data_IF_382812393741
#
_entry.id   IF_382812393741
#
_cell.length_a   1.000
_cell.length_b   1.000
_cell.length_c   1.000
_cell.angle_alpha   90.00
_cell.angle_beta   90.00
_cell.angle_gamma   90.00
#
_symmetry.space_group_name_H-M   'P 1'
#
loop_
_entity.id
_entity.type
_entity.pdbx_description
1 polymer ?
#
# COMPACT_ATOMS: atom_id res chain seq x y z
N UNK A 1 -3.26 9.14 35.38
CA UNK A 1 -3.03 8.67 34.74
C UNK A 1 -3.19 8.65 33.78
N UNK A 2 -2.92 8.22 33.04
CA UNK A 2 -3.58 7.35 31.93
C UNK A 2 -2.97 6.95 30.98
N UNK A 3 -3.02 6.45 30.15
CA UNK A 3 -3.27 5.83 29.78
C UNK A 3 -3.74 5.80 28.34
N UNK A 4 -2.68 6.00 27.97
CA UNK A 4 -2.73 6.18 26.38
C UNK A 4 -3.22 4.59 25.80
N UNK A 5 -4.15 4.56 25.17
CA UNK A 5 -4.59 3.85 24.23
C UNK A 5 -3.64 3.70 23.20
N UNK A 6 -2.98 2.63 22.80
CA UNK A 6 -2.30 3.00 21.70
C UNK A 6 -3.17 2.54 20.44
N UNK A 7 -3.15 3.13 19.76
CA UNK A 7 -3.71 3.53 18.54
C UNK A 7 -2.95 3.01 17.72
N UNK A 8 -1.90 2.60 18.20
CA UNK A 8 -0.97 1.58 17.38
C UNK A 8 -1.05 0.27 17.42
N UNK A 9 -1.36 -0.18 18.00
CA UNK A 9 -1.85 -1.63 18.19
C UNK A 9 -2.78 -2.39 16.96
N UNK A 10 -3.21 -2.01 16.00
CA UNK A 10 -3.80 -2.16 15.05
C UNK A 10 -3.12 -2.73 13.65
N UNK A 11 -1.91 -2.14 13.85
CA UNK A 11 -0.84 -2.23 12.14
C UNK A 11 0.03 -2.92 12.77
N UNK A 12 0.10 -3.83 12.05
CA UNK A 12 1.44 -4.74 11.98
C UNK A 12 3.10 -3.75 11.63
N UNK A 13 4.08 -4.10 11.86
CA UNK A 13 5.35 -3.46 11.55
C UNK A 13 5.36 -3.61 10.56
N UNK A 14 5.66 -2.37 9.60
CA UNK A 14 5.90 -2.43 8.27
C UNK A 14 4.58 -2.03 7.38
N UNK A 15 3.63 -2.31 8.26
CA UNK A 15 2.09 -1.93 7.87
C UNK A 15 2.07 -0.28 7.42
N UNK A 16 1.49 -0.20 5.97
CA UNK A 16 1.29 1.15 5.79
C UNK A 16 0.17 2.22 6.32
N UNK A 17 -0.88 1.06 7.28
CA UNK A 17 -1.53 2.02 8.24
C UNK A 17 -0.76 2.57 9.18
N UNK A 18 0.68 2.30 9.80
CA UNK A 18 1.26 2.60 10.37
C UNK A 18 1.92 4.02 10.03
N UNK A 19 2.57 3.66 8.61
CA UNK A 19 2.84 5.03 8.01
C UNK A 19 2.47 5.87 7.41
N UNK A 20 0.89 5.59 7.07
CA UNK A 20 0.53 6.58 6.85
C UNK A 20 0.17 7.54 8.35
N UNK A 21 -0.13 7.06 9.40
CA UNK A 21 -0.23 7.48 10.88
C UNK A 21 0.39 8.24 10.99
N UNK A 22 1.83 7.99 10.81
CA UNK A 22 3.53 8.76 11.22
C UNK A 22 3.43 10.01 10.44
N UNK A 23 2.61 10.22 9.20
CA UNK A 23 2.59 10.80 7.92
C UNK A 23 1.48 11.97 8.25
N UNK A 24 0.58 11.81 9.68
CA UNK A 24 -0.73 12.50 10.17
C UNK A 24 -1.60 12.11 8.79
N UNK A 25 -1.86 10.89 8.56
CA UNK A 25 -2.95 10.91 7.24
C UNK A 25 -4.01 9.61 8.54
N UNK A 26 -4.70 9.75 8.90
CA UNK A 26 -5.52 9.58 10.03
C UNK A 26 -6.25 8.58 9.50
N UNK A 27 -6.98 7.81 10.37
CA UNK A 27 -7.59 6.56 9.62
C UNK A 27 -9.35 6.55 8.34
N UNK A 28 -9.61 8.41 8.70
CA UNK A 28 -10.73 8.49 8.22
C UNK A 28 -10.39 8.70 6.93
N UNK A 29 -9.15 9.01 6.59
CA UNK A 29 -8.78 10.09 5.21
C UNK A 29 -9.21 8.54 4.52
N UNK A 30 -8.67 7.04 5.14
CA UNK A 30 -9.26 5.89 4.15
C UNK A 30 -10.49 5.57 3.98
N UNK A 31 -10.95 5.28 5.67
CA UNK A 31 -11.97 4.80 5.60
C UNK A 31 -13.44 5.53 5.85
N UNK A 32 -13.00 7.28 5.62
CA UNK A 32 -14.56 7.93 5.99
C UNK A 32 -14.51 8.15 7.38
N UNK A 33 -15.85 8.21 8.17
CA UNK A 33 -16.88 8.51 9.07
C UNK A 33 -17.51 7.23 9.38
N UNK A 34 -17.41 6.39 8.90
CA UNK A 34 -18.51 5.06 9.29
C UNK A 34 -17.70 4.18 10.22
N UNK A 35 -18.37 3.68 11.00
CA UNK A 35 -17.84 2.74 11.97
C UNK A 35 -17.59 1.33 11.29
N UNK A 36 -17.74 1.06 10.17
CA UNK A 36 -17.81 -0.59 9.64
C UNK A 36 -16.49 -0.07 8.41
N UNK A 37 -15.32 -0.89 9.02
CA UNK A 37 -14.65 -0.46 8.64
C UNK A 37 -14.45 -1.45 7.29
N UNK A 38 -14.82 -1.39 5.96
CA UNK A 38 -14.68 -2.57 5.31
C UNK A 38 -13.36 -2.04 4.49
N UNK A 39 -13.08 -2.87 3.33
CA UNK A 39 -12.01 -3.05 2.70
C UNK A 39 -12.19 -1.60 1.72
N UNK A 40 -11.09 -0.92 1.96
CA UNK A 40 -11.01 0.58 0.98
C UNK A 40 -10.89 0.26 -0.67
N UNK A 41 -11.55 0.77 -1.11
CA UNK A 41 -11.13 0.80 -2.91
C UNK A 41 -9.65 1.51 -3.09
N UNK A 42 -9.20 0.73 -4.19
CA UNK A 42 -7.88 1.26 -5.06
C UNK A 42 -8.35 3.23 -5.35
N UNK A 43 -9.36 3.61 -5.50
CA UNK A 43 -9.88 4.79 -5.79
C UNK A 43 -9.38 5.57 -4.95
N UNK A 44 -9.63 5.15 -3.88
CA UNK A 44 -9.35 6.02 -2.43
C UNK A 44 -7.09 6.15 -2.12
N UNK A 45 -7.12 5.02 -2.86
CA UNK A 45 -5.06 5.21 -2.85
C UNK A 45 -4.79 5.74 -3.73
N UNK A 46 -5.31 6.00 -5.11
CA UNK A 46 -5.09 7.40 -5.83
C UNK A 46 -5.28 8.52 -6.33
N UNK A 47 -6.36 8.55 -4.93
CA UNK A 47 -6.41 9.92 -4.78
C UNK A 47 -5.90 10.89 -4.04
N UNK A 48 -4.95 10.16 -4.04
CA UNK A 48 -3.62 10.96 -3.47
C UNK A 48 -2.42 10.41 -3.66
N UNK A 49 -1.95 9.45 -3.99
CA UNK A 49 -1.43 8.56 -5.08
C UNK A 49 -0.90 9.18 -6.32
N UNK A 50 -2.07 9.50 -7.02
CA UNK A 50 -2.44 9.83 -8.81
C UNK A 50 -2.37 8.64 -9.28
N UNK A 51 -2.67 8.74 -10.67
CA UNK A 51 -3.83 7.58 -11.20
C UNK A 51 -2.42 5.97 -11.69
N UNK A 52 -2.39 4.94 -11.74
CA UNK A 52 -2.00 4.12 -12.00
C UNK A 52 -0.50 4.41 -13.19
N UNK A 53 -0.85 5.17 -14.09
CA UNK A 53 0.04 5.60 -15.43
C UNK A 53 1.11 5.96 -14.16
N UNK A 54 0.87 7.19 -13.43
CA UNK A 54 1.59 7.77 -13.00
C UNK A 54 2.37 7.56 -11.96
N UNK A 55 2.05 6.64 -11.34
CA UNK A 55 2.65 5.36 -10.35
C UNK A 55 3.61 4.55 -10.84
N UNK A 56 3.33 4.24 -12.57
CA UNK A 56 3.98 3.21 -13.58
C UNK A 56 5.33 3.99 -13.86
N UNK A 57 5.04 5.66 -13.92
CA UNK A 57 6.29 6.28 -14.93
C UNK A 57 7.30 6.76 -13.36
N UNK A 58 6.53 6.90 -12.21
CA UNK A 58 7.67 7.04 -11.41
C UNK A 58 8.34 5.72 -10.22
N UNK A 59 8.02 4.59 -11.29
CA UNK A 59 8.65 3.40 -10.84
C UNK A 59 9.51 2.46 -11.83
N UNK A 60 9.05 3.54 -13.25
CA UNK A 60 9.77 3.38 -14.44
C UNK A 60 11.60 2.57 -14.38
N UNK A 61 12.56 3.32 -13.27
CA UNK A 61 13.51 3.20 -13.08
C UNK A 61 14.19 1.40 -12.01
N UNK A 62 12.70 1.08 -11.64
CA UNK A 62 13.07 -0.47 -11.05
C UNK A 62 13.64 -1.20 -11.57
N UNK A 63 14.26 -2.29 -11.27
CA UNK A 63 14.82 -3.63 -11.83
C UNK A 63 14.38 -4.52 -11.26
N UNK A 64 14.31 -5.64 -12.00
CA UNK A 64 14.46 -6.18 -13.21
C UNK A 64 13.15 -5.72 -13.94
N UNK A 65 12.22 -5.45 -13.33
CA UNK A 65 10.86 -5.00 -13.80
C UNK A 65 10.57 -3.55 -13.16
N UNK A 66 9.45 -2.72 -13.88
CA UNK A 66 8.74 -1.99 -13.54
C UNK A 66 7.05 -2.63 -12.45
N UNK A 67 7.20 -3.04 -11.16
CA UNK A 67 6.22 -3.38 -10.96
C UNK A 67 4.88 -2.94 -10.77
N UNK A 68 4.65 -1.89 -11.46
CA UNK A 68 3.68 -0.53 -12.20
C UNK A 68 3.16 -0.68 -12.97
N UNK A 69 3.83 -1.62 -13.78
CA UNK A 69 3.91 -1.73 -14.79
C UNK A 69 4.40 -2.93 -15.66
N UNK A 70 3.32 -3.64 -15.38
CA UNK A 70 4.11 -5.78 -15.54
C UNK A 70 3.63 -5.87 -16.78
N UNK A 71 3.37 -7.40 -17.54
CA UNK A 71 3.16 -8.15 -18.12
C UNK A 71 1.97 -8.97 -17.58
N UNK A 72 1.39 -9.13 -16.07
CA UNK A 72 0.38 -10.06 -15.61
C UNK A 72 -0.90 -9.01 -15.94
N UNK A 73 -0.86 -7.81 -15.30
CA UNK A 73 -1.76 -6.66 -14.71
C UNK A 73 -1.55 -5.47 -15.92
N UNK A 74 -0.48 -5.17 -16.63
CA UNK A 74 -0.49 -4.04 -17.00
C UNK A 74 0.16 -2.59 -15.77
N UNK A 75 -1.05 -1.80 -16.14
CA UNK A 75 -0.86 -0.39 -15.24
C UNK A 75 -1.82 -0.73 -13.95
N UNK A 76 -2.90 -1.90 -14.11
CA UNK A 76 -3.82 -1.73 -13.45
C UNK A 76 -3.85 -3.29 -11.89
N UNK A 77 -2.97 -3.17 -11.80
CA UNK A 77 -2.69 -4.22 -10.79
C UNK A 77 -3.49 -3.63 -9.48
N UNK A 78 -4.30 -4.38 -8.75
CA UNK A 78 -4.94 -3.68 -6.96
C UNK A 78 -3.40 -3.51 -6.33
N UNK A 79 -4.07 -2.19 -5.60
CA UNK A 79 -2.55 -1.87 -5.22
C UNK A 79 -2.53 -2.53 -3.77
N UNK A 80 -3.48 -3.20 -3.21
CA UNK A 80 -3.82 -4.28 -2.14
C UNK A 80 -3.21 -5.46 -2.27
N UNK A 81 -2.68 -5.80 -3.99
CA UNK A 81 -1.67 -7.04 -4.13
C UNK A 81 -0.48 -7.06 -3.40
N UNK A 82 -0.11 -5.85 -3.32
CA UNK A 82 1.59 -6.16 -2.71
C UNK A 82 1.84 -4.87 -1.58
N UNK A 83 0.95 -4.10 -1.24
CA UNK A 83 0.92 -3.20 -0.40
C UNK A 83 -0.08 -3.56 0.47
N UNK A 84 0.53 -3.54 1.45
CA UNK A 84 -0.26 -3.85 2.99
C UNK A 84 -0.86 -2.71 3.70
N UNK A 85 -2.09 -2.50 4.38
CA UNK A 85 -2.39 -1.58 5.06
C UNK A 85 -2.48 -1.70 6.41
N UNK A 86 -2.71 -3.02 6.71
CA UNK A 86 -2.60 -3.45 8.23
C UNK A 86 -2.23 -4.47 8.43
N UNK A 87 -0.87 -5.22 7.55
CA UNK A 87 -0.12 -5.90 7.44
C UNK A 87 0.97 -5.87 7.06
N UNK A 88 1.89 -6.22 6.82
CA UNK A 88 3.02 -6.36 5.90
C UNK A 88 2.99 -6.04 5.07
N UNK A 89 3.99 -5.09 4.03
CA UNK A 89 3.82 -5.22 2.18
C UNK A 89 4.57 -6.62 1.79
N UNK A 90 4.09 -6.65 0.94
CA UNK A 90 5.07 -8.26 -0.03
C UNK A 90 5.55 -8.16 -1.30
N UNK A 91 6.15 -8.31 -1.53
CA UNK A 91 6.59 -8.57 -3.14
C UNK A 91 5.92 -9.68 -3.83
N UNK A 92 4.88 -9.63 -4.57
CA UNK A 92 3.85 -11.18 -4.83
C UNK A 92 4.79 -11.50 -5.90
N UNK A 93 5.57 -10.64 -6.50
CA UNK A 93 6.21 -11.12 -7.92
C UNK A 93 7.75 -12.76 -7.44
N UNK A 94 7.74 -12.41 -6.25
CA UNK A 94 8.35 -12.95 -5.70
C UNK A 94 8.47 -15.12 -5.75
N UNK A 95 7.01 -15.12 -5.32
CA UNK A 95 6.65 -16.53 -5.61
C UNK A 95 6.83 -17.26 -6.66
N UNK A 96 7.23 -16.63 -8.15
CA UNK A 96 7.69 -16.84 -9.23
C UNK A 96 8.63 -16.44 -9.68
N UNK A 97 9.21 -15.24 -9.06
CA UNK A 97 10.45 -14.74 -10.38
C UNK A 97 10.96 -14.48 -8.69
N UNK A 98 12.26 -15.03 -8.74
CA UNK A 98 13.13 -15.32 -7.11
C UNK A 98 13.99 -13.71 -7.83
N UNK A 99 14.25 -13.13 -8.46
CA UNK A 99 15.42 -12.06 -8.91
C UNK A 99 14.83 -11.14 -8.86
N UNK A 100 13.11 -10.65 -9.44
CA UNK A 100 12.37 -9.34 -8.83
C UNK A 100 12.05 -9.28 -7.34
N UNK A 101 13.40 -8.80 -6.92
CA UNK A 101 14.11 -9.17 -5.25
C UNK A 101 13.85 -7.34 -5.04
N UNK A 102 13.20 -6.62 -5.89
CA UNK A 102 12.82 -5.55 -5.22
C UNK A 102 12.11 -5.12 -4.00
N UNK A 103 12.19 -3.97 -3.53
CA UNK A 103 11.50 -4.15 -1.96
C UNK A 103 10.16 -3.08 -2.16
N UNK A 104 9.12 -3.65 -1.47
CA UNK A 104 7.95 -3.30 -1.75
C UNK A 104 8.27 -2.68 0.01
N UNK A 105 7.47 -1.00 -0.17
CA UNK A 105 7.18 -0.11 0.79
C UNK A 105 5.98 -1.09 1.60
#
# INVERSE_FOLDING_TARGET
MLLGVSAGAWAAEGALAKTHAAKGVACAACHGQTKNFAPVPQEQCLSCHGDSKALAAKTANVKPTNPHENRHYGTEADCGLCHGVHKPSQNFCLDCHPRFNFKVK
#
